data_IF_703498720753
#
_entry.id   IF_703498720753
#
_cell.length_a   1.000
_cell.length_b   1.000
_cell.length_c   1.000
_cell.angle_alpha   90.00
_cell.angle_beta   90.00
_cell.angle_gamma   90.00
#
_symmetry.space_group_name_H-M   'P 1'
#
loop_
_entity.id
_entity.type
_entity.pdbx_description
1 polymer ?
#
# COMPACT_ATOMS: atom_id res chain seq x y z
N UNK A 1 1.57 22.33 -17.66
CA UNK A 1 1.76 23.69 -17.45
C UNK A 1 3.48 23.74 -16.33
N UNK A 2 4.56 24.56 -16.72
CA UNK A 2 5.33 24.32 -16.03
C UNK A 2 5.59 25.81 -15.31
N UNK A 3 4.44 25.89 -13.77
CA UNK A 3 5.09 27.02 -13.54
C UNK A 3 6.01 27.77 -12.40
N UNK A 4 6.78 26.74 -13.08
CA UNK A 4 8.13 27.31 -11.99
C UNK A 4 8.93 28.32 -13.18
N UNK A 5 8.49 28.57 -14.61
CA UNK A 5 9.17 29.48 -15.40
C UNK A 5 8.12 30.37 -15.58
N UNK A 6 7.38 30.77 -15.10
CA UNK A 6 6.80 31.99 -15.31
C UNK A 6 6.51 33.13 -14.41
N UNK A 7 6.34 34.49 -14.85
CA UNK A 7 6.68 35.22 -13.93
C UNK A 7 5.31 35.39 -12.60
N UNK A 8 6.05 35.43 -10.85
CA UNK A 8 4.92 35.41 -10.21
C UNK A 8 3.54 36.19 -10.49
N UNK A 9 3.33 37.28 -11.39
CA UNK A 9 2.25 37.77 -11.33
C UNK A 9 1.14 36.88 -12.28
N UNK A 10 2.01 36.21 -13.13
CA UNK A 10 1.66 35.30 -14.21
C UNK A 10 0.63 34.46 -13.28
N UNK A 11 1.50 33.40 -12.71
CA UNK A 11 1.39 32.64 -11.77
C UNK A 11 -0.24 32.96 -10.86
N UNK A 12 -0.11 34.09 -10.22
CA UNK A 12 -1.53 34.64 -9.58
C UNK A 12 -2.00 34.90 -10.14
N UNK A 13 -2.39 35.41 -11.49
CA UNK A 13 -3.47 35.74 -12.78
C UNK A 13 -3.77 34.52 -13.35
N UNK A 14 -3.58 33.48 -13.30
CA UNK A 14 -3.67 32.11 -13.85
C UNK A 14 -4.55 31.03 -12.76
N UNK A 15 -3.68 31.13 -11.22
CA UNK A 15 -4.15 30.71 -10.88
C UNK A 15 -5.66 31.32 -10.21
N UNK A 16 -6.01 32.38 -10.08
CA UNK A 16 -7.05 33.60 -10.34
C UNK A 16 -7.21 33.84 -8.32
N UNK A 17 -6.04 34.33 -7.62
CA UNK A 17 -5.74 34.18 -6.51
C UNK A 17 -4.89 35.58 -5.99
N UNK A 18 -5.89 36.55 -4.99
CA UNK A 18 -5.01 37.36 -4.51
C UNK A 18 -4.12 37.40 -3.80
N UNK A 19 -3.00 38.00 -3.81
CA UNK A 19 -1.66 37.67 -3.10
C UNK A 19 -1.87 38.13 -2.17
N UNK A 20 -2.35 39.40 -1.36
CA UNK A 20 -2.80 39.67 0.27
C UNK A 20 -3.78 38.81 1.14
N UNK A 21 -4.69 38.35 0.23
CA UNK A 21 -6.08 37.93 0.99
C UNK A 21 -6.00 36.20 0.45
N UNK A 22 -5.51 36.19 -0.30
CA UNK A 22 -5.98 34.81 -1.34
C UNK A 22 -6.76 34.39 -1.71
N UNK A 23 -7.39 32.94 -1.71
CA UNK A 23 -8.43 32.89 -2.17
C UNK A 23 -9.90 32.81 -1.47
N UNK A 24 -11.02 33.07 -2.11
CA UNK A 24 -12.31 33.26 -1.26
C UNK A 24 -12.56 31.72 -1.26
N UNK A 25 -13.75 31.55 0.21
CA UNK A 25 -14.18 30.52 0.58
C UNK A 25 -14.70 29.83 -0.11
N UNK A 26 -15.23 30.19 -1.21
CA UNK A 26 -16.52 29.82 -2.26
C UNK A 26 -15.23 28.92 -3.41
N UNK A 27 -14.49 29.61 -3.85
CA UNK A 27 -13.53 29.49 -4.84
C UNK A 27 -12.99 27.94 -4.28
N UNK A 28 -12.20 28.25 -2.65
CA UNK A 28 -11.57 27.11 -2.52
C UNK A 28 -12.24 25.69 -2.18
N UNK A 29 -13.55 25.78 -1.92
CA UNK A 29 -14.76 24.66 -1.57
C UNK A 29 -14.88 24.29 -2.76
N UNK A 30 -14.74 25.27 -3.79
CA UNK A 30 -15.18 24.46 -5.82
C UNK A 30 -13.63 24.01 -6.28
N UNK A 31 -12.56 24.16 -5.53
CA UNK A 31 -11.22 23.91 -6.09
C UNK A 31 -11.19 22.60 -5.20
N UNK A 32 -11.32 22.15 -3.98
CA UNK A 32 -11.66 20.81 -3.08
C UNK A 32 -12.60 20.14 -3.69
N UNK A 33 -13.64 20.43 -4.29
CA UNK A 33 -14.62 19.31 -4.95
C UNK A 33 -14.09 18.97 -6.16
N UNK A 34 -13.97 19.76 -6.86
CA UNK A 34 -13.07 19.84 -8.76
C UNK A 34 -11.90 18.48 -8.32
N UNK A 35 -10.06 19.16 -7.67
CA UNK A 35 -9.13 18.46 -7.37
C UNK A 35 -9.48 17.05 -6.32
N UNK A 36 -10.49 17.72 -5.66
CA UNK A 36 -9.96 16.83 -4.60
C UNK A 36 -9.41 17.20 -3.24
N UNK A 37 -8.98 16.46 -2.23
CA UNK A 37 -8.06 16.77 -1.18
C UNK A 37 -6.49 16.51 -1.49
N UNK A 38 -5.31 17.43 -1.27
CA UNK A 38 -4.20 17.21 -1.19
C UNK A 38 -3.35 16.37 -0.53
N UNK A 39 -4.35 14.80 -0.40
CA UNK A 39 -3.64 13.63 -0.15
C UNK A 39 -3.16 12.55 -0.62
N UNK A 40 -2.21 12.26 -0.59
CA UNK A 40 -1.69 10.90 -1.22
C UNK A 40 -2.69 9.74 -1.11
N UNK A 41 -3.03 9.16 -2.67
CA UNK A 41 -3.59 7.96 -1.66
C UNK A 41 -2.78 6.91 -1.52
N UNK A 42 -2.73 6.13 0.08
CA UNK A 42 -2.44 5.47 0.67
C UNK A 42 -2.85 3.88 -0.23
N UNK A 43 -1.43 3.64 -0.69
CA UNK A 43 -2.13 2.17 -1.45
C UNK A 43 -2.39 0.90 0.00
N UNK A 44 -3.53 0.04 -0.65
CA UNK A 44 -3.83 -0.84 0.19
C UNK A 44 -2.52 -1.56 0.77
N UNK A 45 -3.04 -1.37 1.92
CA UNK A 45 -1.96 -1.80 2.91
C UNK A 45 -2.72 -3.41 3.40
N UNK A 46 -1.54 -4.42 3.25
CA UNK A 46 -1.85 -5.91 3.03
C UNK A 46 -2.69 -5.71 4.47
N UNK A 47 -3.48 -6.75 5.17
CA UNK A 47 -3.76 -7.33 6.44
C UNK A 47 -2.82 -8.18 6.81
N UNK A 48 -2.24 -8.69 8.37
CA UNK A 48 -1.40 -9.07 7.96
C UNK A 48 -1.76 -10.66 8.12
N UNK A 49 -3.21 -11.17 8.07
CA UNK A 49 -3.50 -11.91 7.64
C UNK A 49 -3.33 -12.33 6.44
N UNK A 50 -3.48 -11.41 5.58
CA UNK A 50 -2.85 -11.53 3.72
C UNK A 50 -1.65 -12.09 3.70
N UNK A 51 -0.53 -11.01 4.66
CA UNK A 51 1.07 -11.34 4.54
C UNK A 51 0.98 -12.75 5.12
N UNK A 52 0.28 -13.36 6.12
CA UNK A 52 0.38 -15.00 6.23
C UNK A 52 0.10 -16.04 5.79
N UNK A 53 -1.10 -15.45 4.41
CA UNK A 53 -1.11 -16.86 3.49
C UNK A 53 -0.24 -16.50 2.23
N UNK A 54 0.47 -15.44 1.75
CA UNK A 54 1.16 -15.15 1.11
C UNK A 54 2.44 -15.88 1.57
N UNK A 55 2.50 -15.80 2.36
CA UNK A 55 4.34 -16.89 2.52
C UNK A 55 3.67 -18.68 2.16
N UNK A 56 2.61 -18.65 2.67
CA UNK A 56 2.39 -20.28 1.51
C UNK A 56 2.72 -20.49 0.24
N UNK A 57 2.60 -19.22 -0.47
CA UNK A 57 2.76 -19.56 -1.65
C UNK A 57 4.29 -19.22 -2.05
N UNK A 58 5.24 -19.24 -1.25
CA UNK A 58 7.00 -19.09 -0.94
C UNK A 58 6.98 -20.52 -1.35
N UNK A 59 7.99 -20.61 -2.57
CA UNK A 59 8.38 -21.70 -2.61
C UNK A 59 9.53 -23.12 -1.60
N UNK A 60 9.97 -22.09 -0.73
CA UNK A 60 11.20 -22.78 0.09
C UNK A 60 9.99 -23.05 1.63
N UNK A 61 8.84 -22.70 1.62
CA UNK A 61 7.89 -22.67 2.39
C UNK A 61 6.92 -24.07 2.09
N UNK A 62 6.57 -24.55 1.17
CA UNK A 62 6.30 -25.37 0.20
C UNK A 62 6.92 -26.85 0.33
N UNK A 63 7.86 -26.46 0.24
CA UNK A 63 9.07 -28.22 0.10
C UNK A 63 8.92 -28.23 1.53
N UNK A 64 9.05 -27.38 2.66
CA UNK A 64 8.83 -27.27 4.42
C UNK A 64 7.83 -28.54 4.39
N UNK A 65 6.88 -27.96 3.89
CA UNK A 65 5.28 -28.57 4.08
C UNK A 65 5.60 -29.97 3.79
N UNK A 66 5.80 -29.96 2.49
CA UNK A 66 6.03 -31.44 2.04
C UNK A 66 7.05 -32.65 2.58
N UNK A 67 8.12 -31.87 2.83
CA UNK A 67 8.64 -32.80 3.80
C UNK A 67 8.07 -33.45 5.21
N UNK A 68 7.42 -32.40 5.81
CA UNK A 68 6.81 -32.37 7.06
C UNK A 68 5.62 -33.17 7.33
N UNK A 69 4.98 -33.33 6.34
CA UNK A 69 4.08 -34.70 4.92
C UNK A 69 4.49 -35.41 5.43
N UNK A 70 5.35 -35.87 4.85
CA UNK A 70 6.03 -37.03 4.10
C UNK A 70 6.50 -37.56 5.71
N UNK A 71 7.19 -36.86 6.77
CA UNK A 71 7.89 -37.20 8.03
C UNK A 71 6.53 -37.48 8.75
N UNK A 72 5.51 -36.76 8.51
CA UNK A 72 4.26 -37.52 9.39
C UNK A 72 3.54 -38.50 8.63
N UNK A 73 3.92 -38.99 7.61
CA UNK A 73 2.87 -40.03 6.58
C UNK A 73 4.17 -41.32 7.15
N UNK A 74 5.66 -40.83 7.00
CA UNK A 74 6.22 -41.99 7.61
C UNK A 74 6.09 -42.92 9.07
N UNK A 75 6.31 -41.84 9.69
CA UNK A 75 5.95 -41.93 11.12
C UNK A 75 4.66 -42.58 11.79
N UNK A 76 3.54 -42.36 10.91
CA UNK A 76 2.74 -42.66 11.24
C UNK A 76 2.19 -44.31 10.73
N UNK A 77 2.86 -45.12 9.45
CA UNK A 77 3.33 -46.07 9.45
C UNK A 77 4.38 -46.84 9.86
N UNK A 78 5.20 -46.14 10.27
CA UNK A 78 6.32 -46.97 11.18
C UNK A 78 5.45 -47.58 12.73
N UNK A 79 4.62 -46.66 13.37
CA UNK A 79 4.17 -46.51 14.67
C UNK A 79 5.15 -46.10 15.56
N UNK A 80 6.50 -45.41 14.67
CA UNK A 80 7.94 -45.85 15.79
C UNK A 80 7.73 -44.03 15.96
N UNK A 81 7.04 -43.61 17.06
CA UNK A 81 7.02 -41.75 16.92
C UNK A 81 8.08 -41.19 16.81
N UNK A 82 8.30 -40.04 16.28
CA UNK A 82 9.67 -39.35 15.97
C UNK A 82 10.33 -38.26 17.38
N UNK A 83 10.63 -39.07 18.00
CA UNK A 83 11.20 -38.69 19.44
C UNK A 83 12.20 -39.89 19.96
N UNK A 84 13.26 -40.03 19.44
CA UNK A 84 14.59 -40.39 19.71
C UNK A 84 15.61 -39.13 20.56
N UNK A 85 16.34 -39.33 21.33
CA UNK A 85 16.38 -37.97 22.28
C UNK A 85 17.28 -37.36 21.21
#
# INVERSE_FOLDING_TARGET
MQPHNLHYSEVLQRLKVNPDTGLDHGEASNRLNEYGRNILREGKKKSDLQRFFEQFKDVMIIILILAAVISFVVAWYDGEGFFEP
#
